data_IF_293885702644
#
_entry.id   IF_293885702644
#
_cell.length_a   1.000
_cell.length_b   1.000
_cell.length_c   1.000
_cell.angle_alpha   90.00
_cell.angle_beta   90.00
_cell.angle_gamma   90.00
#
_symmetry.space_group_name_H-M   'P 1'
#
loop_
_entity.id
_entity.type
_entity.pdbx_description
1 polymer ?
#
# COMPACT_ATOMS: atom_id res chain seq x y z
N UNK A 1 4.97 -22.21 -5.37
CA UNK A 1 3.67 -22.53 -4.97
C UNK A 1 3.95 -21.06 -4.22
N UNK A 2 2.59 -20.46 -4.19
CA UNK A 2 2.13 -19.30 -3.40
C UNK A 2 1.85 -19.16 -2.12
N UNK A 3 2.07 -19.07 -1.15
CA UNK A 3 1.32 -18.96 0.09
C UNK A 3 0.93 -17.77 0.65
N UNK A 4 -0.11 -17.58 1.40
CA UNK A 4 -0.56 -16.28 2.18
C UNK A 4 -0.74 -16.33 3.45
N UNK A 5 -0.06 -15.42 4.48
CA UNK A 5 -0.81 -15.49 5.67
C UNK A 5 -0.60 -13.61 6.49
N UNK A 6 -0.76 -13.52 7.49
CA UNK A 6 -1.22 -12.82 8.25
C UNK A 6 0.45 -12.76 9.45
N UNK A 7 1.19 -12.20 9.38
CA UNK A 7 2.54 -12.10 9.74
C UNK A 7 2.48 -10.94 11.05
N UNK A 8 2.48 -11.19 12.28
CA UNK A 8 1.91 -9.99 13.50
C UNK A 8 3.67 -10.29 14.13
N UNK A 9 4.81 -10.82 13.70
CA UNK A 9 6.16 -10.46 13.51
C UNK A 9 7.05 -9.49 12.61
N UNK A 10 6.02 -9.94 11.53
CA UNK A 10 6.36 -9.27 10.33
C UNK A 10 6.05 -7.58 10.24
N UNK A 11 6.51 -7.00 10.86
CA UNK A 11 6.36 -5.46 11.39
C UNK A 11 7.66 -4.42 9.55
N UNK A 12 7.66 -5.19 8.69
CA UNK A 12 8.81 -4.73 7.74
C UNK A 12 9.45 -4.27 7.59
N UNK A 13 10.22 -3.42 7.27
CA UNK A 13 11.33 -3.04 6.70
C UNK A 13 11.93 -1.65 6.13
N UNK A 14 12.67 -1.03 5.91
CA UNK A 14 12.63 0.54 5.48
C UNK A 14 12.37 1.85 6.61
N UNK A 15 11.63 2.25 5.83
CA UNK A 15 10.47 3.74 5.92
C UNK A 15 9.07 2.85 6.54
N UNK A 16 8.77 2.13 6.16
CA UNK A 16 7.74 1.47 6.75
C UNK A 16 7.39 0.44 8.06
N UNK A 17 8.85 0.22 8.39
CA UNK A 17 9.19 -0.22 9.58
C UNK A 17 7.96 -0.12 11.09
N UNK A 18 7.56 -0.83 11.17
CA UNK A 18 7.04 -0.75 12.60
C UNK A 18 5.54 -0.50 12.16
N UNK A 19 4.86 -0.61 10.85
CA UNK A 19 3.64 -0.82 10.56
C UNK A 19 3.23 -2.35 10.63
N UNK A 20 2.10 -2.39 10.35
CA UNK A 20 1.18 -3.61 10.49
C UNK A 20 0.87 -3.78 8.99
N UNK A 21 1.20 -5.24 8.55
CA UNK A 21 0.93 -5.47 6.91
C UNK A 21 -0.28 -5.87 7.25
N UNK A 22 -1.07 -5.85 5.74
CA UNK A 22 -1.77 -6.47 4.75
C UNK A 22 -1.72 -8.49 4.34
N UNK A 23 -2.20 -8.92 4.32
CA UNK A 23 -1.75 -10.32 3.71
C UNK A 23 -0.73 -10.23 3.39
N UNK A 24 0.57 -10.66 3.79
CA UNK A 24 1.97 -11.46 3.45
C UNK A 24 1.83 -12.45 2.53
N UNK A 25 2.50 -12.19 0.99
CA UNK A 25 2.53 -13.30 -0.19
C UNK A 25 4.12 -13.91 0.68
N UNK A 26 3.87 -15.49 -0.19
CA UNK A 26 5.22 -16.21 -0.25
C UNK A 26 5.37 -16.60 -1.38
N UNK A 27 6.43 -16.99 -1.94
CA UNK A 27 6.65 -17.93 -2.55
C UNK A 27 7.93 -18.73 -2.38
N UNK A 28 7.77 -20.17 -2.57
CA UNK A 28 8.52 -21.43 -2.26
C UNK A 28 9.04 -20.91 -0.37
N UNK A 29 8.02 -20.25 0.20
CA UNK A 29 8.72 -20.39 1.87
C UNK A 29 9.56 -18.94 1.89
N UNK A 30 9.59 -18.31 0.66
CA UNK A 30 9.85 -16.75 0.97
C UNK A 30 9.49 -15.61 0.88
N UNK A 31 9.37 -14.88 1.41
CA UNK A 31 8.67 -13.59 1.60
C UNK A 31 8.71 -12.94 0.66
N UNK A 32 7.96 -12.09 -0.19
CA UNK A 32 8.04 -11.53 -1.10
C UNK A 32 7.47 -10.06 -1.61
N UNK A 33 7.30 -9.39 -0.07
CA UNK A 33 6.95 -8.71 -0.10
C UNK A 33 7.86 -7.15 0.75
N UNK A 34 8.92 -7.32 1.18
CA UNK A 34 9.98 -6.87 1.06
C UNK A 34 9.51 -5.56 1.70
N UNK A 35 9.60 -4.23 1.94
CA UNK A 35 9.17 -3.15 2.46
C UNK A 35 7.74 -2.55 2.06
N UNK A 36 7.22 -3.73 1.00
CA UNK A 36 5.50 -3.10 0.86
C UNK A 36 4.64 -3.43 2.16
N UNK A 37 3.69 -2.78 1.93
CA UNK A 37 2.77 -2.85 2.84
C UNK A 37 1.75 -4.77 2.88
N UNK A 38 2.06 -5.63 1.82
CA UNK A 38 0.89 -6.61 1.61
C UNK A 38 0.25 -6.34 0.68
N UNK A 39 -0.41 -7.37 1.15
CA UNK A 39 -2.38 -7.63 0.12
C UNK A 39 -3.38 -6.69 1.24
N UNK A 40 -4.12 -5.93 0.99
CA UNK A 40 -4.86 -4.80 1.42
C UNK A 40 -4.58 -4.31 2.66
N UNK A 41 -3.39 -3.62 3.10
CA UNK A 41 -3.25 -2.92 4.26
C UNK A 41 -3.89 -1.15 3.98
N UNK A 42 -4.43 -1.20 4.88
CA UNK A 42 -4.99 0.27 4.69
C UNK A 42 -4.64 1.81 5.48
N UNK A 43 -4.60 2.96 4.98
CA UNK A 43 -4.58 3.90 5.30
C UNK A 43 -5.35 5.04 4.81
N UNK A 44 -5.13 5.98 5.76
CA UNK A 44 -6.06 7.04 6.07
C UNK A 44 -5.04 8.58 5.96
N UNK A 45 -5.90 9.39 4.46
CA UNK A 45 -5.85 10.44 4.59
C UNK A 45 -6.19 11.27 5.11
N UNK A 46 -6.11 12.26 6.31
CA UNK A 46 -7.17 13.32 6.85
C UNK A 46 -6.61 14.42 8.04
N UNK A 47 -7.47 15.71 7.59
CA UNK A 47 -6.67 16.82 8.35
C UNK A 47 -5.47 17.09 8.36
N UNK A 48 -4.70 16.87 7.21
CA UNK A 48 -3.02 16.81 6.65
C UNK A 48 -2.47 15.84 7.10
N UNK A 49 -2.37 14.82 7.53
CA UNK A 49 -1.73 13.62 7.95
C UNK A 49 -2.67 11.98 7.35
N UNK A 50 -1.32 11.67 7.30
CA UNK A 50 -1.33 10.01 7.16
C UNK A 50 -2.06 9.03 8.11
N UNK A 51 -2.86 8.56 8.10
CA UNK A 51 -2.54 7.45 8.95
C UNK A 51 -3.28 5.90 8.78
N UNK A 52 -2.24 5.19 9.45
CA UNK A 52 -1.99 3.72 9.02
C UNK A 52 -2.92 3.01 10.37
N UNK A 53 -3.48 1.45 9.86
CA UNK A 53 -3.89 0.95 10.47
C UNK A 53 -3.12 -0.20 11.14
N UNK A 54 -3.35 -0.77 12.29
CA UNK A 54 -3.00 -1.45 13.49
C UNK A 54 -4.22 -2.98 13.32
N UNK A 55 -3.50 -4.34 13.81
CA UNK A 55 -4.17 -5.53 13.24
C UNK A 55 -4.45 -5.63 15.20
N UNK A 56 -6.00 -5.37 15.24
CA UNK A 56 -7.10 -5.84 16.11
C UNK A 56 -6.33 -7.64 16.64
N UNK A 57 -7.19 -8.16 15.77
CA UNK A 57 -7.43 -9.67 15.23
C UNK A 57 -7.66 -10.43 14.38
N UNK A 58 -7.20 -11.41 13.99
CA UNK A 58 -7.17 -12.34 12.81
C UNK A 58 -8.41 -13.51 13.15
N UNK A 59 -9.16 -13.66 12.54
CA UNK A 59 -9.73 -14.78 12.34
C UNK A 59 -9.35 -16.07 11.10
N UNK A 60 -9.40 -17.30 11.35
CA UNK A 60 -8.89 -18.18 10.06
C UNK A 60 -10.43 -19.05 9.98
N UNK A 61 -10.88 -18.92 9.59
CA UNK A 61 -12.20 -19.79 8.65
C UNK A 61 -12.30 -20.58 7.81
N UNK A 62 -12.32 -21.90 7.16
CA UNK A 62 -12.63 -22.48 5.87
C UNK A 62 -11.97 -21.56 4.69
N UNK A 63 -10.60 -21.49 4.80
CA UNK A 63 -9.66 -20.77 3.68
C UNK A 63 -9.66 -19.30 3.68
N UNK A 64 -11.09 -18.76 4.53
CA UNK A 64 -10.77 -17.30 4.83
C UNK A 64 -9.93 -16.79 6.12
N UNK A 65 -9.26 -15.24 5.49
CA UNK A 65 -8.88 -14.96 6.97
C UNK A 65 -9.71 -13.75 7.27
N UNK A 66 -10.03 -13.20 8.32
CA UNK A 66 -10.56 -11.56 8.95
C UNK A 66 -9.80 -11.17 9.90
N UNK A 67 -9.73 -10.25 8.85
CA UNK A 67 -8.20 -9.37 9.92
C UNK A 67 -9.74 -8.29 10.04
N UNK A 68 -9.25 -7.92 11.47
CA UNK A 68 -9.93 -6.55 11.60
C UNK A 68 -9.23 -5.44 12.35
N UNK A 69 -8.69 -4.14 11.94
CA UNK A 69 -7.40 -3.31 12.06
C UNK A 69 -8.27 -2.28 12.61
N UNK A 70 -7.72 -1.48 13.68
CA UNK A 70 -7.96 0.15 14.31
C UNK A 70 -7.05 0.96 13.42
N UNK A 71 -7.89 2.13 12.92
CA UNK A 71 -6.51 3.63 12.16
C UNK A 71 -5.93 4.11 13.41
N UNK A 72 -5.20 3.52 14.15
CA UNK A 72 -4.38 4.30 15.48
C UNK A 72 -3.06 4.84 15.22
N UNK A 73 -2.12 4.47 13.97
CA UNK A 73 -1.05 5.32 13.51
C UNK A 73 -0.90 6.61 13.01
N UNK A 74 -0.08 7.50 13.26
CA UNK A 74 0.03 8.23 12.32
C UNK A 74 1.36 8.34 11.97
N UNK A 75 1.68 8.90 10.70
CA UNK A 75 2.76 9.27 10.19
C UNK A 75 3.07 10.77 10.51
N UNK A 76 4.31 10.88 10.74
CA UNK A 76 5.05 12.54 11.37
C UNK A 76 6.44 11.97 11.23
N UNK A 77 7.06 12.88 10.55
CA UNK A 77 8.45 12.99 10.48
C UNK A 77 9.06 14.15 11.42
N UNK A 78 10.51 13.25 11.85
CA UNK A 78 11.39 13.80 12.95
C UNK A 78 12.46 14.12 11.69
N UNK A 79 13.09 15.50 12.25
CA UNK A 79 13.81 16.17 12.11
C UNK A 79 15.32 16.03 12.91
N UNK A 80 16.55 15.59 12.61
CA UNK A 80 17.59 15.33 14.27
C UNK A 80 17.33 14.72 15.36
N UNK A 81 16.04 14.05 14.94
CA UNK A 81 15.41 13.04 16.29
C UNK A 81 14.50 13.95 16.60
N UNK A 82 14.08 15.22 16.67
CA UNK A 82 13.00 15.62 17.15
C UNK A 82 12.08 15.95 16.14
N UNK A 83 10.40 15.58 16.68
CA UNK A 83 9.15 15.77 15.72
C UNK A 83 8.72 16.58 15.72
N UNK A 84 8.30 17.23 14.45
CA UNK A 84 8.13 18.41 13.83
C UNK A 84 7.02 18.47 13.01
N UNK A 85 5.80 18.79 13.39
CA UNK A 85 4.51 18.51 13.14
C UNK A 85 3.87 19.37 12.00
N UNK A 86 4.47 20.46 12.08
CA UNK A 86 4.22 21.78 10.89
C UNK A 86 5.04 21.19 9.53
N UNK A 87 6.24 20.61 9.58
CA UNK A 87 7.11 20.02 8.93
C UNK A 87 6.31 18.68 8.28
N UNK A 88 5.22 17.96 8.73
CA UNK A 88 4.44 17.20 8.79
C UNK A 88 3.57 17.19 7.56
N UNK A 89 2.83 18.16 7.97
CA UNK A 89 2.07 18.79 6.93
C UNK A 89 2.52 19.40 5.80
N UNK A 90 3.28 20.13 5.75
CA UNK A 90 4.36 20.44 4.60
C UNK A 90 4.38 19.66 3.47
N UNK A 91 5.40 18.32 4.38
CA UNK A 91 5.88 17.23 3.32
C UNK A 91 4.61 16.51 2.81
N UNK A 92 3.48 16.70 3.63
CA UNK A 92 2.37 15.96 3.14
C UNK A 92 1.68 16.45 2.12
N UNK A 93 2.12 18.00 2.39
CA UNK A 93 1.41 18.85 0.87
C UNK A 93 1.76 18.87 0.21
N UNK A 94 3.29 18.62 0.27
CA UNK A 94 4.30 18.64 -1.41
C UNK A 94 4.27 17.23 -1.86
N UNK A 95 4.03 16.36 -1.01
CA UNK A 95 4.00 14.48 -1.48
C UNK A 95 2.67 14.88 -2.27
N UNK A 96 1.14 15.51 -1.96
CA UNK A 96 0.36 15.51 -2.17
C UNK A 96 0.02 16.19 -3.97
N UNK A 97 0.54 17.43 -3.47
CA UNK A 97 -0.13 18.27 -4.66
C UNK A 97 1.73 18.77 -5.38
N UNK A 98 2.34 17.88 -5.53
CA UNK A 98 3.87 18.38 -6.07
C UNK A 98 4.04 16.72 -6.79
N UNK A 99 4.30 15.99 -5.65
CA UNK A 99 5.06 14.62 -5.95
C UNK A 99 3.76 13.85 -7.14
N UNK A 100 2.90 13.91 -6.50
CA UNK A 100 2.01 12.43 -6.97
C UNK A 100 1.32 13.46 -8.41
N UNK A 101 1.18 14.57 -8.45
CA UNK A 101 0.11 15.34 -9.47
C UNK A 101 1.44 15.52 -11.01
N UNK A 102 2.97 14.66 -10.61
CA UNK A 102 3.57 15.26 -11.88
C UNK A 102 4.54 13.79 -11.58
N UNK A 103 3.70 12.77 -12.33
CA UNK A 103 3.90 11.42 -12.67
C UNK A 103 5.28 11.72 -13.42
N UNK A 104 5.54 12.12 -14.32
CA UNK A 104 6.78 12.23 -15.15
C UNK A 104 8.12 12.59 -14.41
N UNK A 105 8.25 13.17 -13.07
CA UNK A 105 9.14 14.15 -12.38
C UNK A 105 9.42 13.28 -10.84
N UNK A 106 8.54 12.39 -10.96
CA UNK A 106 8.51 11.55 -9.60
C UNK A 106 10.06 10.67 -9.35
N UNK A 107 10.57 10.17 -9.97
CA UNK A 107 11.92 9.58 -9.80
C UNK A 107 12.71 10.89 -9.68
N UNK A 108 12.86 12.01 -10.46
CA UNK A 108 13.70 13.44 -9.82
C UNK A 108 13.64 13.74 -8.17
N UNK A 109 12.17 13.42 -8.09
CA UNK A 109 11.82 13.92 -7.12
C UNK A 109 12.69 13.39 -5.85
N UNK A 110 12.10 12.14 -5.83
CA UNK A 110 12.65 10.90 -4.92
C UNK A 110 14.23 10.99 -5.13
N UNK A 111 14.36 10.69 -6.33
CA UNK A 111 16.38 11.08 -5.86
C UNK A 111 16.50 12.59 -4.90
N UNK A 112 15.78 13.73 -5.35
CA UNK A 112 16.54 14.55 -4.54
C UNK A 112 15.84 14.49 -2.62
N UNK A 113 14.69 14.33 -2.59
CA UNK A 113 13.97 13.72 -1.17
C UNK A 113 15.11 13.15 -0.61
N UNK A 114 15.98 11.96 -1.38
CA UNK A 114 16.70 11.38 -0.17
C UNK A 114 17.84 11.85 -0.35
N UNK A 115 18.39 12.99 -1.05
CA UNK A 115 19.85 13.65 -0.55
C UNK A 115 18.98 14.71 0.45
N UNK A 116 18.07 15.16 0.60
CA UNK A 116 17.77 15.97 1.34
C UNK A 116 17.28 15.54 2.76
N UNK A 117 16.79 14.25 2.70
CA UNK A 117 16.51 13.47 3.88
C UNK A 117 17.55 12.94 4.56
N UNK A 118 18.60 12.92 3.58
CA UNK A 118 20.26 12.51 4.51
C UNK A 118 20.65 13.83 5.38
N UNK A 119 20.74 14.93 4.42
CA UNK A 119 21.16 15.98 5.11
C UNK A 119 20.46 16.91 6.39
N UNK A 120 19.54 16.79 6.72
CA UNK A 120 18.50 16.54 7.50
C UNK A 120 18.22 15.82 8.56
N UNK A 121 18.97 14.75 8.80
CA UNK A 121 18.33 13.20 9.36
C UNK A 121 16.64 13.56 8.92
N UNK A 122 15.96 13.53 8.12
CA UNK A 122 14.26 13.26 8.41
C UNK A 122 13.99 11.93 8.06
N UNK A 123 13.33 11.50 8.75
CA UNK A 123 12.92 9.89 9.40
C UNK A 123 11.30 10.07 9.56
N UNK A 124 10.87 9.11 9.24
CA UNK A 124 8.90 8.94 9.38
C UNK A 124 9.39 8.10 10.42
N UNK A 125 8.08 8.79 11.12
CA UNK A 125 8.08 7.85 12.91
C UNK A 125 6.34 7.63 12.76
N UNK A 126 5.73 6.35 13.63
CA UNK A 126 4.65 6.45 13.20
C UNK A 126 4.78 6.06 14.96
N UNK A 127 3.62 7.35 15.21
CA UNK A 127 3.16 7.42 16.82
C UNK A 127 1.66 7.29 17.13
N UNK A 128 1.13 6.42 18.02
CA UNK A 128 0.06 5.93 18.62
C UNK A 128 -1.11 6.68 18.90
N UNK A 129 -2.02 6.86 18.23
CA UNK A 129 -2.93 7.85 18.55
C UNK A 129 -4.40 6.93 18.90
N UNK A 130 -5.31 7.59 19.34
CA UNK A 130 -6.57 7.30 19.44
C UNK A 130 -6.91 6.88 18.01
N UNK A 131 -7.76 5.49 17.92
CA UNK A 131 -8.25 5.30 16.85
C UNK A 131 -9.42 6.08 16.43
N UNK A 132 -9.04 6.00 14.76
CA UNK A 132 -9.89 7.19 13.96
C UNK A 132 -11.30 6.34 12.98
N UNK A 133 -11.06 4.55 13.65
CA UNK A 133 -12.21 3.92 12.88
C UNK A 133 -11.56 2.25 12.87
N UNK A 134 -12.64 1.77 12.41
CA UNK A 134 -12.27 -0.02 12.00
C UNK A 134 -12.24 -0.33 10.93
N UNK A 135 -11.15 -0.82 10.14
CA UNK A 135 -11.34 -1.10 8.84
C UNK A 135 -11.44 -3.12 8.87
N UNK A 136 -12.46 -3.91 8.53
CA UNK A 136 -12.59 -5.13 8.06
C UNK A 136 -12.22 -5.74 6.84
N UNK A 137 -11.08 -6.60 6.50
CA UNK A 137 -10.51 -7.05 5.51
C UNK A 137 -10.83 -8.34 5.75
N UNK A 138 -11.61 -9.36 4.48
CA UNK A 138 -12.17 -10.56 4.41
C UNK A 138 -11.52 -11.07 2.76
N UNK A 139 -10.19 -11.38 3.52
CA UNK A 139 -9.70 -12.73 2.68
C UNK A 139 -9.71 -13.73 2.04
N UNK A 140 -10.03 -14.10 1.03
CA UNK A 140 -9.98 -15.50 0.26
C UNK A 140 -9.04 -15.94 -0.04
N UNK A 141 -8.39 -16.94 -0.26
CA UNK A 141 -7.32 -17.27 -1.38
C UNK A 141 -7.90 -18.43 -1.92
N UNK A 142 -7.63 -18.65 -3.03
CA UNK A 142 -7.76 -19.64 -3.83
C UNK A 142 -6.53 -19.38 -5.14
N UNK A 143 -5.99 -20.65 -4.48
CA UNK A 143 -4.86 -20.93 -5.11
C UNK A 143 -4.09 -19.70 -5.37
N UNK A 144 -3.40 -18.96 -6.60
CA UNK A 144 -3.02 -17.89 -6.93
C UNK A 144 -3.40 -16.12 -7.05
N UNK A 145 -5.17 -16.73 -6.73
CA UNK A 145 -5.69 -15.34 -6.60
C UNK A 145 -6.44 -14.98 -4.92
N UNK A 146 -6.25 -13.89 -5.12
CA UNK A 146 -6.90 -13.27 -3.29
C UNK A 146 -7.98 -12.54 -3.81
N UNK A 147 -8.76 -12.94 -2.87
CA UNK A 147 -10.04 -12.03 -3.21
C UNK A 147 -10.24 -11.17 -1.65
N UNK A 148 -10.50 -9.66 -1.88
CA UNK A 148 -10.44 -9.15 -0.87
C UNK A 148 -11.65 -8.31 -0.58
N UNK A 149 -12.81 -8.62 0.24
CA UNK A 149 -13.76 -7.71 0.42
C UNK A 149 -13.74 -6.56 1.91
N UNK A 150 -13.67 -5.90 1.58
CA UNK A 150 -13.28 -4.92 2.44
C UNK A 150 -14.51 -3.87 3.34
N UNK A 151 -15.23 -3.29 3.92
CA UNK A 151 -15.71 -2.61 4.59
C UNK A 151 -15.06 -1.53 5.72
N UNK A 152 -15.05 -0.41 6.00
CA UNK A 152 -14.84 0.94 6.71
C UNK A 152 -15.57 1.22 7.81
N UNK A 153 -15.40 1.34 8.72
CA UNK A 153 -16.50 2.96 9.57
C UNK A 153 -15.30 3.77 9.91
N UNK A 154 -14.48 5.01 9.38
CA UNK A 154 -13.78 6.04 9.69
C UNK A 154 -14.42 7.36 10.21
N UNK A 155 -14.53 7.42 11.19
CA UNK A 155 -14.69 8.72 11.97
C UNK A 155 -14.67 10.17 11.44
N UNK A 156 -13.64 10.06 10.44
CA UNK A 156 -13.33 11.46 10.17
C UNK A 156 -13.93 11.49 8.58
N UNK A 157 -14.48 12.61 8.28
CA UNK A 157 -15.74 12.62 7.04
C UNK A 157 -14.54 13.45 5.63
N UNK A 158 -15.02 13.20 4.53
CA UNK A 158 -14.05 13.55 3.58
C UNK A 158 -12.94 13.03 3.92
N UNK A 159 -12.35 12.18 4.10
CA UNK A 159 -10.99 11.88 3.62
C UNK A 159 -10.83 11.00 2.78
N UNK A 160 -9.43 10.85 2.29
CA UNK A 160 -9.26 9.64 1.42
C UNK A 160 -8.54 8.40 1.97
N UNK A 161 -8.71 7.39 1.75
CA UNK A 161 -8.90 5.93 1.88
C UNK A 161 -7.61 5.35 1.15
N UNK A 162 -6.62 4.66 1.03
CA UNK A 162 -5.82 4.07 0.84
C UNK A 162 -5.73 2.53 0.92
N UNK A 163 -6.10 1.77 -0.06
CA UNK A 163 -5.86 0.01 -0.03
C UNK A 163 -4.54 -0.55 -0.94
N UNK A 164 -3.37 -0.84 0.26
CA UNK A 164 -2.53 -0.60 -0.24
C UNK A 164 -2.29 -2.49 -0.34
N UNK A 165 -1.59 -2.83 -2.09
CA UNK A 165 -1.53 -4.64 -2.81
C UNK A 165 0.21 -4.25 -2.90
N UNK A 166 0.73 -3.76 -2.22
CA UNK A 166 2.55 -4.16 -2.25
C UNK A 166 3.30 -5.07 -2.02
N UNK A 167 4.19 -5.43 -2.89
CA UNK A 167 4.59 -6.21 -2.93
C UNK A 167 6.79 -5.54 -2.66
N UNK A 168 7.81 -6.26 -3.03
CA UNK A 168 9.29 -5.85 -3.34
C UNK A 168 9.47 -5.28 -4.24
N UNK A 169 9.88 -4.17 -4.44
CA UNK A 169 10.40 -3.73 -5.81
C UNK A 169 11.52 -4.61 -6.12
N UNK A 170 12.35 -4.83 -5.13
CA UNK A 170 13.58 -5.67 -5.67
C UNK A 170 13.21 -7.21 -6.29
N UNK A 171 11.61 -7.55 -6.31
CA UNK A 171 11.48 -8.85 -6.58
C UNK A 171 10.43 -8.21 -8.08
N UNK A 172 9.79 -7.59 -7.63
CA UNK A 172 9.18 -6.90 -9.18
C UNK A 172 9.81 -5.58 -9.70
N UNK A 173 10.51 -6.27 -10.63
CA UNK A 173 11.10 -5.05 -11.58
C UNK A 173 10.77 -4.79 -12.73
N UNK A 174 9.63 -5.48 -13.22
CA UNK A 174 9.15 -5.01 -14.82
C UNK A 174 7.65 -4.59 -14.65
N UNK A 175 7.30 -3.65 -15.50
CA UNK A 175 5.85 -3.18 -15.84
C UNK A 175 4.94 -4.01 -16.74
N UNK A 176 4.19 -4.26 -16.93
CA UNK A 176 3.66 -5.02 -18.36
C UNK A 176 2.51 -4.19 -18.31
N UNK A 177 1.91 -3.42 -19.51
CA UNK A 177 0.93 -2.55 -19.99
C UNK A 177 0.32 -3.43 -21.40
N UNK A 178 -0.89 -3.66 -21.25
CA UNK A 178 -1.65 -4.64 -22.14
C UNK A 178 -0.86 -5.74 -22.96
N UNK A 179 -0.04 -6.60 -21.92
CA UNK A 179 0.65 -7.53 -22.30
C UNK A 179 2.37 -7.41 -23.10
N UNK A 180 2.70 -6.04 -22.49
CA UNK A 180 4.07 -5.27 -23.84
C UNK A 180 4.68 -5.51 -22.35
N UNK A 181 5.80 -6.03 -21.71
CA UNK A 181 6.69 -5.43 -20.77
C UNK A 181 7.41 -4.49 -21.02
N UNK A 182 7.46 -3.52 -19.62
CA UNK A 182 7.77 -2.25 -20.25
C UNK A 182 9.23 -1.75 -18.66
N UNK A 183 9.37 -0.64 -18.34
CA UNK A 183 9.67 -0.30 -17.67
C UNK A 183 8.50 -0.15 -16.40
N UNK A 184 8.53 0.04 -15.06
CA UNK A 184 7.67 0.18 -14.33
C UNK A 184 7.34 1.65 -14.20
N UNK A 185 6.13 2.42 -13.61
CA UNK A 185 6.74 3.77 -13.31
C UNK A 185 7.21 3.70 -11.82
N UNK A 186 8.00 5.05 -11.94
CA UNK A 186 9.26 5.26 -10.95
C UNK A 186 8.70 5.86 -9.59
N UNK A 187 7.50 6.01 -9.08
CA UNK A 187 6.58 6.53 -8.41
C UNK A 187 5.11 5.66 -8.78
N UNK A 188 4.33 6.26 -8.20
CA UNK A 188 2.58 6.29 -8.39
C UNK A 188 1.43 6.91 -9.86
N UNK A 189 1.37 5.73 -10.27
CA UNK A 189 0.65 6.49 -11.71
C UNK A 189 -0.69 5.88 -11.99
N UNK A 190 -1.94 6.58 -12.04
CA UNK A 190 -2.82 6.68 -12.87
C UNK A 190 -2.79 4.92 -13.68
N UNK A 191 -3.76 3.79 -13.14
CA UNK A 191 -4.24 3.04 -14.12
C UNK A 191 -4.99 3.37 -15.23
N UNK A 192 -4.23 3.06 -16.36
CA UNK A 192 -4.53 3.01 -17.73
C UNK A 192 -5.04 2.06 -18.28
N UNK A 193 -5.80 1.16 -18.24
CA UNK A 193 -6.34 0.02 -18.68
C UNK A 193 -5.13 -1.28 -18.24
N UNK A 194 -5.26 -2.16 -18.42
CA UNK A 194 -4.61 -3.59 -17.86
C UNK A 194 -2.98 -2.95 -17.74
N UNK A 195 -2.86 -3.04 -16.26
CA UNK A 195 -1.39 -2.71 -15.66
C UNK A 195 -1.00 -4.40 -14.36
N UNK A 196 -0.07 -4.69 -15.07
CA UNK A 196 0.74 -5.98 -14.43
C UNK A 196 2.20 -5.64 -13.81
N UNK A 197 2.52 -6.07 -12.68
CA UNK A 197 4.04 -5.83 -12.13
C UNK A 197 4.61 -7.58 -12.28
N UNK A 198 5.69 -7.83 -12.86
CA UNK A 198 6.59 -9.09 -13.38
C UNK A 198 7.58 -8.97 -12.24
N UNK A 199 7.83 -10.00 -12.18
CA UNK A 199 9.53 -10.34 -11.46
C UNK A 199 9.49 -11.34 -12.21
N UNK A 200 11.16 -10.89 -13.01
CA UNK A 200 12.00 -11.55 -13.58
C UNK A 200 12.67 -12.76 -13.05
N UNK A 201 12.76 -12.52 -11.54
CA UNK A 201 13.54 -13.62 -10.57
C UNK A 201 12.46 -14.69 -10.38
N UNK A 202 11.02 -15.01 -10.18
CA UNK A 202 10.22 -15.73 -9.74
C UNK A 202 9.41 -15.92 -11.14
N UNK A 203 9.87 -15.78 -11.75
CA UNK A 203 8.88 -15.97 -13.49
C UNK A 203 7.51 -15.41 -12.51
N UNK A 204 7.08 -14.66 -12.29
CA UNK A 204 6.07 -13.96 -11.70
C UNK A 204 5.62 -13.01 -11.71
N UNK A 205 3.69 -12.79 -12.32
CA UNK A 205 3.50 -11.69 -12.53
C UNK A 205 2.17 -11.20 -11.44
N UNK A 206 1.67 -10.20 -11.24
CA UNK A 206 0.28 -10.06 -10.90
C UNK A 206 -0.26 -8.03 -10.97
N UNK A 207 -1.66 -8.50 -10.29
CA UNK A 207 -2.56 -7.68 -11.49
C UNK A 207 -3.50 -7.16 -9.97
N UNK A 208 -4.17 -6.53 -10.36
CA UNK A 208 -5.52 -6.20 -9.12
C UNK A 208 -6.79 -5.69 -10.43
N UNK A 209 -7.81 -6.50 -9.98
CA UNK A 209 -9.09 -6.11 -10.57
C UNK A 209 -10.36 -5.67 -9.32
N UNK A 210 -10.10 -4.90 -9.44
CA UNK A 210 -11.08 -4.35 -8.85
C UNK A 210 -13.06 -4.90 -9.21
N UNK A 211 -13.64 -5.33 -8.24
CA UNK A 211 -15.10 -6.59 -8.72
C UNK A 211 -16.40 -6.17 -8.31
N UNK A 212 -16.46 -5.02 -7.29
CA UNK A 212 -17.15 -4.37 -6.84
C UNK A 212 -17.19 -2.99 -6.21
N UNK A 213 -17.49 -1.59 -6.66
CA UNK A 213 -17.09 -0.54 -5.65
C UNK A 213 -18.63 -0.35 -4.96
N UNK A 214 -18.79 -0.13 -3.56
CA UNK A 214 -20.16 0.02 -3.22
C UNK A 214 -20.91 1.57 -4.02
N UNK A 215 -22.37 1.67 -3.45
CA UNK A 215 -22.65 3.15 -3.94
C UNK A 215 -22.76 4.25 -2.97
N UNK A 216 -22.33 5.55 -3.63
CA UNK A 216 -21.64 6.35 -2.94
C UNK A 216 -19.98 6.45 -2.39
N UNK A 217 -19.58 5.62 -3.64
CA UNK A 217 -18.23 5.52 -3.02
C UNK A 217 -17.54 5.93 -4.23
N UNK A 218 -16.01 6.69 -4.39
CA UNK A 218 -15.44 6.35 -5.70
C UNK A 218 -13.93 5.57 -5.39
N UNK A 219 -13.07 4.96 -6.75
CA UNK A 219 -12.20 4.34 -6.34
C UNK A 219 -11.72 4.64 -7.54
N UNK A 220 -10.11 5.09 -7.76
CA UNK A 220 -9.59 5.24 -8.51
C UNK A 220 -7.72 4.07 -7.96
N UNK A 221 -7.97 3.61 -9.13
CA UNK A 221 -6.36 2.44 -9.35
C UNK A 221 -5.61 3.44 -9.60
N UNK A 222 -3.97 2.87 -9.04
CA UNK A 222 -2.76 3.63 -9.12
C UNK A 222 -1.79 2.27 -9.10
N UNK A 223 -0.88 2.48 -9.50
CA UNK A 223 0.31 1.51 -9.80
C UNK A 223 1.54 2.33 -10.10
N UNK A 224 2.65 1.42 -9.24
CA UNK A 224 3.69 1.92 -9.05
C UNK A 224 5.01 0.69 -8.69
N UNK A 225 6.22 1.39 -9.08
CA UNK A 225 7.26 1.27 -8.08
C UNK A 225 8.37 1.88 -7.97
N UNK A 226 8.80 2.13 -6.22
CA UNK A 226 9.49 3.03 -5.87
C UNK A 226 10.70 2.06 -5.20
N UNK A 227 12.04 2.41 -6.05
CA UNK A 227 13.30 1.66 -5.26
C UNK A 227 14.38 2.26 -5.25
N UNK A 228 14.72 3.48 -3.89
CA UNK A 228 15.66 4.05 -3.84
C UNK A 228 16.38 3.70 -2.34
N UNK A 229 17.17 4.37 -2.17
CA UNK A 229 17.86 4.52 -0.57
C UNK A 229 16.98 4.30 1.03
N UNK A 230 16.17 3.31 1.67
CA UNK A 230 14.91 2.80 2.22
C UNK A 230 13.44 3.21 1.79
N UNK A 231 13.79 3.01 0.54
CA UNK A 231 12.62 2.55 -0.41
C UNK A 231 12.14 1.63 -1.11
N UNK A 232 11.42 0.27 -1.05
CA UNK A 232 11.49 -0.82 -1.40
C UNK A 232 9.90 -1.41 -1.65
N UNK A 233 9.24 -1.10 -2.70
CA UNK A 233 7.58 -0.99 -2.98
C UNK A 233 7.27 -1.26 -4.21
N UNK A 234 6.67 -1.96 -4.69
CA UNK A 234 5.82 -2.03 -6.14
C UNK A 234 4.69 -2.35 -5.87
N UNK A 235 3.63 -2.13 -6.32
CA UNK A 235 2.45 -2.40 -6.31
C UNK A 235 1.36 -1.87 -6.34
N UNK A 236 -0.14 -2.33 -5.93
CA UNK A 236 -1.23 -1.09 -6.97
C UNK A 236 -2.17 -0.67 -5.43
N UNK A 237 -2.75 0.30 -5.88
CA UNK A 237 -3.34 0.77 -4.58
C UNK A 237 -4.83 1.37 -5.46
N UNK A 238 -6.07 1.08 -4.35
CA UNK A 238 -6.71 1.67 -4.50
C UNK A 238 -7.18 3.10 -4.02
N UNK A 239 -7.15 3.95 -4.49
CA UNK A 239 -7.84 5.49 -3.66
C UNK A 239 -8.81 5.34 -3.86
N UNK A 240 -9.69 5.49 -2.69
CA UNK A 240 -10.85 5.31 -2.35
C UNK A 240 -11.53 6.78 -1.79
N UNK A 241 -12.82 7.19 -2.11
CA UNK A 241 -13.39 8.25 -1.54
C UNK A 241 -14.61 7.79 -1.36
N UNK A 242 -14.65 8.36 -0.31
CA UNK A 242 -16.05 8.04 0.89
C UNK A 242 -17.11 9.67 1.44
N UNK A 243 -17.38 10.20 1.36
CA UNK A 243 -18.08 11.47 2.11
C UNK A 243 -18.21 11.12 3.53
N UNK A 244 -18.53 10.24 3.91
CA UNK A 244 -19.73 9.52 5.24
C UNK A 244 -18.72 9.23 5.49
N UNK A 245 -16.92 8.57 5.69
CA UNK A 245 -16.03 7.76 6.17
C UNK A 245 -16.37 5.84 6.36
N UNK A 246 -17.79 5.85 5.44
CA UNK A 246 -17.99 4.32 5.94
C UNK A 246 -18.62 4.07 4.66
N UNK A 247 -18.20 2.46 4.08
CA UNK A 247 -18.34 1.81 3.41
C UNK A 247 -18.38 0.26 4.25
N UNK A 248 -19.49 -0.25 2.99
CA UNK A 248 -19.40 -2.16 3.38
C UNK A 248 -19.15 -2.48 1.59
N UNK A 249 -18.54 -3.74 1.75
CA UNK A 249 -18.67 -4.75 0.27
C UNK A 249 -17.57 -3.99 -0.67
N UNK A 250 -16.49 -3.21 -0.26
CA UNK A 250 -15.61 -3.09 -1.23
C UNK A 250 -14.68 -4.13 -1.71
N UNK A 251 -15.21 -4.50 -2.96
CA UNK A 251 -13.97 -6.23 -3.05
C UNK A 251 -12.83 -5.22 -4.57
N UNK A 252 -12.25 -6.61 -4.72
CA UNK A 252 -10.89 -6.48 -5.19
C UNK A 252 -10.43 -7.79 -5.49
N UNK A 253 -9.67 -8.42 -6.34
CA UNK A 253 -8.93 -9.80 -6.50
C UNK A 253 -7.39 -9.22 -6.78
N UNK A 254 -6.59 -9.66 -5.87
CA UNK A 254 -5.27 -9.76 -6.63
C UNK A 254 -4.57 -11.35 -7.48
N UNK A 255 -4.34 -10.92 -8.18
CA UNK A 255 -4.35 -12.28 -9.61
C UNK A 255 -2.89 -12.81 -9.84
N UNK A 256 -2.18 -13.23 -9.16
CA UNK A 256 -1.06 -13.93 -9.49
C UNK A 256 -0.80 -14.80 -10.48
N UNK A 257 0.31 -14.62 -11.88
CA UNK A 257 0.82 -16.07 -12.63
C UNK A 257 2.24 -16.17 -12.80
N UNK A 258 1.79 -17.29 -13.20
CA UNK A 258 3.10 -17.62 -13.21
C UNK A 258 3.42 -17.61 -15.02
N UNK A 259 4.58 -17.26 -15.24
CA UNK A 259 4.57 -16.67 -16.90
C UNK A 259 6.04 -17.67 -17.27
N UNK A 260 6.31 -18.04 -18.74
CA UNK A 260 7.48 -18.45 -18.91
C UNK A 260 8.06 -17.46 -20.02
N UNK A 261 9.11 -17.61 -19.47
CA UNK A 261 9.87 -16.39 -19.80
C UNK A 261 10.96 -16.47 -20.75
#
# INVERSE_FOLDING_TARGET
MLDFDIIDEYKGIGVSRGLDRGLVAFKDGKIIVEEGMGIGAFAVQADGYTYFSSVRSVQKENGRILVISDVDKRLEWKTWGLRIRPLTRVFEYICTNIYMKNEKKQGMFLRLGGVLRKIFNVEACFVEVVSNGEVRALYSVNGNEVSVDLSCDIKKKACRIFVMNEMGAGIFDKGVINGNVTEPPSGWQKMQGVCELLSSAYSLKFAILETHIPDGVTSQLYWGREMAEGYCWAGFESEIFCDSGRFENYKYSIIFKEVII
#
